data_IF_642035546880
#
_entry.id   IF_642035546880
#
_cell.length_a   1.000
_cell.length_b   1.000
_cell.length_c   1.000
_cell.angle_alpha   90.00
_cell.angle_beta   90.00
_cell.angle_gamma   90.00
#
_symmetry.space_group_name_H-M   'P 1'
#
loop_
_entity.id
_entity.type
_entity.pdbx_description
1 polymer ?
#
# COMPACT_ATOMS: atom_id res chain seq x y z
N UNK A 1 18.85 19.33 12.58
CA UNK A 1 17.65 19.67 13.55
C UNK A 1 17.37 18.26 13.11
N UNK A 2 17.20 16.79 14.39
CA UNK A 2 16.30 16.03 14.01
C UNK A 2 15.03 16.19 14.90
N UNK A 3 14.21 15.97 13.37
CA UNK A 3 12.58 16.37 13.77
C UNK A 3 12.52 14.99 15.34
N UNK A 4 12.11 15.70 17.08
CA UNK A 4 11.87 14.72 17.89
C UNK A 4 10.26 14.47 17.69
N UNK A 5 10.21 13.55 16.83
CA UNK A 5 8.21 12.82 16.55
C UNK A 5 8.28 12.27 18.06
N UNK A 6 8.24 12.59 19.47
CA UNK A 6 8.02 12.45 20.71
C UNK A 6 6.29 11.86 20.82
N UNK A 7 5.83 12.16 19.80
CA UNK A 7 3.88 12.75 20.10
C UNK A 7 3.32 12.66 19.51
N UNK A 8 2.59 11.36 18.41
CA UNK A 8 1.52 11.04 18.09
C UNK A 8 1.02 9.43 18.07
N UNK A 9 1.93 8.35 17.76
CA UNK A 9 2.00 6.95 17.89
C UNK A 9 0.70 6.58 18.97
N UNK A 10 0.41 6.99 20.02
CA UNK A 10 -0.37 6.90 20.60
C UNK A 10 -1.98 6.98 20.31
N UNK A 11 -2.42 6.30 19.50
CA UNK A 11 -4.02 6.55 18.62
C UNK A 11 -4.27 6.12 17.73
N UNK A 12 -3.10 5.49 16.91
CA UNK A 12 -3.17 5.47 15.25
C UNK A 12 -4.26 4.06 15.56
N UNK A 13 -5.54 3.97 14.87
CA UNK A 13 -6.14 2.81 14.75
C UNK A 13 -5.14 1.75 13.12
N UNK A 14 -5.51 0.84 13.39
CA UNK A 14 -4.70 -0.18 12.58
C UNK A 14 -5.43 -0.95 12.54
N UNK A 15 -5.36 -1.60 10.62
CA UNK A 15 -6.20 -3.28 10.54
C UNK A 15 -5.59 -4.44 10.85
N UNK A 16 -5.86 -5.24 11.37
CA UNK A 16 -5.02 -6.68 11.69
C UNK A 16 -5.82 -7.79 11.28
N UNK A 17 -5.28 -8.17 10.25
CA UNK A 17 -5.08 -9.52 9.68
C UNK A 17 -5.44 -10.78 10.66
N UNK A 18 -6.68 -11.41 11.18
CA UNK A 18 -6.54 -12.29 12.09
C UNK A 18 -6.35 -13.68 11.46
N UNK A 19 -7.47 -14.38 11.11
CA UNK A 19 -7.13 -15.80 10.52
C UNK A 19 -8.24 -15.88 9.14
N UNK A 20 -8.27 -15.74 7.89
CA UNK A 20 -8.75 -15.62 6.44
C UNK A 20 -8.00 -16.54 5.24
N UNK A 21 -8.94 -17.24 5.07
CA UNK A 21 -8.57 -17.35 3.28
C UNK A 21 -8.45 -16.60 2.21
N UNK A 22 -9.05 -15.13 2.32
CA UNK A 22 -9.02 -14.16 1.29
C UNK A 22 -8.48 -13.24 1.64
N UNK A 23 -7.53 -12.05 1.03
CA UNK A 23 -7.02 -11.15 1.58
C UNK A 23 -7.53 -10.00 0.16
N UNK A 24 -8.68 -9.07 0.42
CA UNK A 24 -8.13 -8.01 -0.02
C UNK A 24 -7.96 -6.70 0.52
N UNK A 25 -7.21 -5.48 0.18
CA UNK A 25 -7.09 -4.36 0.45
C UNK A 25 -7.72 -3.45 -0.75
N UNK A 26 -8.62 -2.65 -0.75
CA UNK A 26 -8.88 -1.81 -1.98
C UNK A 26 -9.49 -0.39 -1.35
N UNK A 27 -8.66 0.57 -2.14
CA UNK A 27 -8.54 1.71 -1.57
C UNK A 27 -9.28 2.93 -3.08
N UNK A 28 -9.39 4.20 -2.53
CA UNK A 28 -9.64 4.77 -3.89
C UNK A 28 -9.63 5.81 -3.39
N UNK A 29 -9.31 7.02 -4.27
CA UNK A 29 -8.99 7.91 -4.52
C UNK A 29 -9.57 9.23 -5.94
N UNK A 30 -10.02 10.04 -5.88
CA UNK A 30 -10.45 10.93 -6.96
C UNK A 30 -9.56 11.79 -7.03
N UNK A 31 -8.90 11.87 -8.55
CA UNK A 31 -8.05 12.27 -8.85
C UNK A 31 -7.97 13.84 -8.60
N UNK A 32 -8.89 14.52 -8.47
CA UNK A 32 -9.27 15.96 -8.17
C UNK A 32 -9.13 16.35 -7.17
N UNK A 33 -8.80 15.50 -5.93
CA UNK A 33 -7.94 15.87 -4.58
C UNK A 33 -6.32 16.21 -4.87
N UNK A 34 -5.75 15.89 -6.27
CA UNK A 34 -4.39 15.97 -6.21
C UNK A 34 -4.23 17.42 -6.79
N UNK A 35 -3.06 17.91 -6.59
CA UNK A 35 -2.15 19.14 -7.45
C UNK A 35 -1.99 18.34 -9.03
N UNK A 36 -2.67 18.98 -9.73
CA UNK A 36 -2.41 18.63 -11.24
C UNK A 36 -0.83 19.15 -11.40
N UNK A 37 -0.07 18.28 -12.51
CA UNK A 37 1.08 18.55 -13.04
C UNK A 37 1.97 17.48 -11.96
N UNK A 38 1.79 16.86 -11.33
CA UNK A 38 2.91 16.21 -10.45
C UNK A 38 2.75 14.66 -10.31
N UNK A 39 3.79 14.20 -10.06
CA UNK A 39 3.78 12.55 -10.28
C UNK A 39 3.77 12.36 -8.79
N UNK A 40 2.68 11.24 -8.53
CA UNK A 40 2.37 10.27 -7.56
C UNK A 40 2.77 9.52 -7.13
N UNK A 41 3.40 8.72 -5.75
CA UNK A 41 3.56 6.96 -5.81
C UNK A 41 2.45 6.69 -4.50
N UNK A 42 2.11 5.83 -4.62
CA UNK A 42 1.32 5.04 -3.41
C UNK A 42 1.93 4.01 -3.29
N UNK A 43 1.88 3.74 -1.15
CA UNK A 43 2.43 2.73 -0.92
C UNK A 43 1.34 2.10 0.26
N UNK A 44 1.51 0.98 0.32
CA UNK A 44 1.09 0.75 2.00
C UNK A 44 1.39 0.31 2.82
N UNK A 45 1.23 1.01 3.83
CA UNK A 45 2.21 1.21 5.14
C UNK A 45 1.83 -0.20 6.26
N UNK A 46 2.71 -1.54 6.23
CA UNK A 46 2.53 -2.73 6.78
C UNK A 46 3.68 -3.07 7.98
N UNK A 47 3.20 -3.80 8.18
CA UNK A 47 3.82 -4.84 9.29
C UNK A 47 3.54 -6.02 9.48
N UNK A 48 4.28 -7.11 10.06
CA UNK A 48 4.48 -8.43 10.42
C UNK A 48 4.87 -8.52 11.74
N UNK A 49 3.29 -9.26 12.55
CA UNK A 49 2.99 -9.22 13.33
C UNK A 49 3.03 -11.16 13.95
N UNK A 50 3.71 -11.62 14.92
CA UNK A 50 3.76 -13.11 15.28
C UNK A 50 2.11 -13.16 16.46
N UNK A 51 1.74 -14.49 16.09
CA UNK A 51 2.22 -15.30 15.17
C UNK A 51 1.77 -14.95 13.41
N UNK A 52 2.90 -15.45 12.52
CA UNK A 52 2.34 -15.27 11.07
C UNK A 52 2.36 -16.16 10.55
N UNK A 53 1.40 -16.70 9.63
CA UNK A 53 1.69 -18.14 9.10
C UNK A 53 0.56 -17.70 7.54
N UNK A 54 1.30 -18.49 6.50
CA UNK A 54 -0.09 -18.54 5.38
C UNK A 54 0.34 -17.44 4.21
N UNK A 55 1.98 -17.01 4.42
CA UNK A 55 2.45 -15.74 3.33
C UNK A 55 3.93 -16.50 2.42
N UNK A 56 3.82 -17.97 2.14
CA UNK A 56 4.35 -18.61 1.05
C UNK A 56 4.19 -17.89 -0.39
N UNK A 57 2.75 -17.50 -0.73
CA UNK A 57 2.61 -17.13 -1.83
C UNK A 57 2.47 -15.25 -1.88
N UNK A 58 3.39 -15.02 -2.35
CA UNK A 58 3.26 -13.45 -2.63
C UNK A 58 1.49 -12.95 -2.84
N UNK A 59 1.91 -11.73 -2.52
CA UNK A 59 0.15 -10.72 -2.27
C UNK A 59 0.33 -10.18 -3.68
N UNK A 60 -0.61 -9.54 -4.48
CA UNK A 60 -0.36 -8.50 -5.25
C UNK A 60 -1.14 -7.57 -5.21
N UNK A 61 0.39 -6.19 -6.08
CA UNK A 61 -0.13 -5.09 -5.43
C UNK A 61 -0.85 -4.42 -7.33
N UNK A 62 -1.74 -3.93 -7.07
CA UNK A 62 -2.18 -3.13 -8.21
C UNK A 62 -2.25 -1.70 -7.94
N UNK A 63 -2.50 -1.06 -8.62
CA UNK A 63 -2.74 0.29 -9.16
C UNK A 63 -3.43 0.29 -10.70
N UNK A 64 -4.84 1.17 -10.57
CA UNK A 64 -5.81 1.19 -11.84
C UNK A 64 -5.68 3.14 -11.85
N UNK A 65 -5.19 3.07 -13.02
CA UNK A 65 -5.48 5.01 -12.74
C UNK A 65 -7.04 4.87 -14.38
N UNK A 66 -7.16 6.05 -13.98
CA UNK A 66 -8.03 6.86 -15.04
C UNK A 66 -8.07 6.59 -16.24
N UNK A 67 -9.00 5.93 -16.99
CA UNK A 67 -8.72 4.90 -18.29
C UNK A 67 -8.73 3.39 -18.20
N UNK A 68 -8.45 2.98 -17.11
CA UNK A 68 -8.23 1.45 -17.00
C UNK A 68 -6.90 0.91 -17.18
N UNK A 69 -5.98 2.07 -17.56
CA UNK A 69 -4.38 1.21 -17.23
C UNK A 69 -4.13 0.57 -15.85
N UNK A 70 -3.66 -0.15 -15.47
CA UNK A 70 -2.97 -1.05 -14.42
C UNK A 70 -1.78 -1.38 -14.67
N UNK A 71 -1.11 -0.97 -13.50
CA UNK A 71 -0.02 -1.44 -13.07
C UNK A 71 0.38 -2.42 -11.83
N UNK A 72 0.75 -3.59 -12.16
CA UNK A 72 0.70 -4.57 -11.24
C UNK A 72 1.99 -5.76 -11.13
N UNK A 73 2.44 -6.09 -9.90
CA UNK A 73 3.55 -6.31 -9.25
C UNK A 73 3.35 -7.38 -8.30
N UNK A 74 3.88 -8.05 -7.90
CA UNK A 74 4.09 -9.18 -6.67
C UNK A 74 5.42 -9.14 -5.53
N UNK A 75 4.78 -8.85 -4.74
CA UNK A 75 5.49 -8.85 -3.64
C UNK A 75 5.03 -10.06 -2.13
N UNK A 76 6.76 -10.54 -1.62
CA UNK A 76 6.79 -11.77 -0.81
C UNK A 76 6.40 -11.05 0.36
N UNK A 77 5.62 -11.23 0.84
CA UNK A 77 5.34 -11.05 2.96
C UNK A 77 6.15 -11.85 3.78
N UNK A 78 7.09 -13.08 3.25
CA UNK A 78 7.76 -13.63 3.97
C UNK A 78 8.87 -12.87 3.97
N UNK A 79 9.35 -12.00 4.51
CA UNK A 79 10.60 -11.49 5.10
C UNK A 79 10.63 -11.50 6.31
N UNK A 80 10.95 -11.50 6.95
CA UNK A 80 11.96 -11.14 8.49
C UNK A 80 12.05 -9.87 8.45
N UNK A 81 12.77 -9.22 6.99
CA UNK A 81 12.41 -7.52 7.45
C UNK A 81 11.24 -6.66 7.63
N UNK A 82 10.31 -7.33 7.42
CA UNK A 82 9.00 -6.79 7.29
C UNK A 82 8.12 -7.02 9.43
N UNK A 83 8.63 -8.06 10.09
CA UNK A 83 8.61 -8.32 11.58
C UNK A 83 9.12 -6.87 12.19
N UNK A 84 7.43 -6.86 12.85
CA UNK A 84 7.43 -5.61 14.03
C UNK A 84 8.05 -4.62 13.66
N UNK A 85 8.61 -4.16 12.40
CA UNK A 85 8.70 -2.78 11.53
C UNK A 85 7.82 -2.72 10.83
N UNK A 86 7.39 -1.24 10.59
CA UNK A 86 6.37 -0.85 9.61
C UNK A 86 7.45 -0.51 8.25
N UNK A 87 6.63 -0.91 7.54
CA UNK A 87 7.32 -1.07 5.86
C UNK A 87 6.66 -0.49 5.28
N UNK A 88 7.34 0.24 3.99
CA UNK A 88 6.57 0.57 2.77
C UNK A 88 6.52 -0.27 2.09
N UNK A 89 5.42 -0.58 1.17
CA UNK A 89 4.97 -1.53 0.39
C UNK A 89 4.55 -0.76 -1.19
N UNK A 90 5.43 -0.73 -1.88
CA UNK A 90 5.32 0.62 -3.16
C UNK A 90 4.31 -0.20 -4.39
N UNK A 91 3.08 0.58 -4.61
CA UNK A 91 1.91 -0.22 -5.62
C UNK A 91 2.15 0.61 -6.52
N UNK A 92 2.91 1.61 -7.03
CA UNK A 92 2.98 2.06 -8.80
C UNK A 92 3.27 3.55 -8.24
N UNK A 93 3.11 4.27 -9.52
CA UNK A 93 3.45 5.50 -9.86
C UNK A 93 2.20 6.23 -10.82
N UNK A 94 1.74 7.19 -10.49
CA UNK A 94 1.06 7.62 -11.77
C UNK A 94 1.24 9.40 -11.54
N UNK A 95 0.75 9.83 -12.91
CA UNK A 95 0.97 11.36 -13.07
C UNK A 95 -0.23 12.43 -13.47
N UNK A 96 -0.24 13.07 -12.68
CA UNK A 96 -1.97 13.78 -12.63
C UNK A 96 -1.85 15.07 -14.11
N UNK A 97 -1.52 14.64 -15.32
CA UNK A 97 -1.49 15.80 -16.22
C UNK A 97 -2.52 16.52 -16.67
N UNK A 98 -2.96 17.38 -17.65
CA UNK A 98 -3.90 18.07 -17.40
C UNK A 98 -4.98 17.00 -18.35
N UNK A 99 -6.07 17.16 -17.22
CA UNK A 99 -7.07 16.61 -17.62
C UNK A 99 -7.21 14.80 -17.00
N UNK A 100 -6.23 14.64 -16.18
CA UNK A 100 -6.57 13.14 -15.19
C UNK A 100 -8.09 13.59 -14.24
N UNK A 101 -8.91 12.88 -14.69
CA UNK A 101 -10.39 12.92 -14.32
C UNK A 101 -11.06 11.49 -13.70
N UNK A 102 -11.47 11.06 -12.62
CA UNK A 102 -11.85 10.15 -11.99
C UNK A 102 -10.77 9.53 -10.93
N UNK A 103 -11.52 8.30 -10.78
CA UNK A 103 -10.73 7.66 -9.42
C UNK A 103 -9.37 7.06 -9.92
N UNK A 104 -8.53 6.95 -9.15
CA UNK A 104 -7.56 6.16 -8.90
C UNK A 104 -7.87 4.76 -7.69
N UNK A 105 -7.47 3.77 -8.33
CA UNK A 105 -7.68 2.40 -7.16
C UNK A 105 -6.45 1.81 -7.37
N UNK A 106 -6.17 1.77 -5.93
CA UNK A 106 -5.32 0.54 -5.43
C UNK A 106 -5.43 -0.71 -4.60
N UNK A 107 -4.92 -1.10 -4.94
CA UNK A 107 -5.31 -2.73 -4.21
C UNK A 107 -4.27 -3.43 -3.55
N UNK A 108 -4.38 -4.10 -2.41
CA UNK A 108 -3.00 -5.72 -2.37
C UNK A 108 -4.49 -6.93 -2.10
N UNK A 109 -3.85 -7.79 -3.02
CA UNK A 109 -4.66 -8.78 -2.76
C UNK A 109 -4.22 -10.01 -2.61
N UNK A 110 -5.08 -11.50 -2.41
CA UNK A 110 -4.52 -12.84 -2.26
C UNK A 110 -5.51 -13.68 -2.14
N UNK A 111 -6.53 -13.94 -3.36
CA UNK A 111 -7.45 -15.42 -2.58
C UNK A 111 -7.36 -16.16 -3.73
N UNK A 112 -6.46 -16.32 -4.27
CA UNK A 112 -5.83 -17.75 -5.52
C UNK A 112 -5.70 -19.10 -4.78
N UNK A 113 -4.47 -18.61 -3.78
CA UNK A 113 -4.26 -19.40 -2.92
C UNK A 113 -4.80 -20.56 -2.02
N UNK A 114 -5.78 -19.86 -1.62
CA UNK A 114 -7.13 -21.22 -0.49
C UNK A 114 -6.40 -21.00 0.78
N UNK A 115 -4.97 -20.38 0.97
CA UNK A 115 -4.45 -20.59 2.43
C UNK A 115 -4.78 -19.67 3.03
N UNK A 116 -4.75 -19.80 4.34
CA UNK A 116 -5.32 -19.17 5.52
C UNK A 116 -4.27 -18.55 6.23
N UNK A 117 -4.19 -17.44 6.14
CA UNK A 117 -3.31 -16.26 6.46
C UNK A 117 -3.74 -15.33 7.67
N UNK A 118 -2.55 -15.28 8.77
CA UNK A 118 -2.63 -14.27 10.00
C UNK A 118 -1.24 -13.28 9.86
N UNK A 119 -1.28 -12.46 10.36
CA UNK A 119 -0.15 -11.86 11.25
C UNK A 119 0.19 -10.24 10.28
N UNK A 120 -0.73 -10.34 9.08
CA UNK A 120 -0.51 -8.60 8.56
C UNK A 120 -1.05 -7.61 9.36
N UNK A 121 -0.77 -6.48 9.31
CA UNK A 121 -1.37 -5.37 9.91
C UNK A 121 -0.92 -4.23 9.20
N UNK A 122 -1.35 -3.68 8.78
CA UNK A 122 -2.04 -2.48 7.82
C UNK A 122 -2.28 -1.18 8.18
N UNK A 123 -1.34 -0.58 8.59
CA UNK A 123 -1.50 0.94 9.14
C UNK A 123 -2.52 1.83 8.07
N UNK A 124 -2.50 1.99 6.86
CA UNK A 124 -2.99 2.58 5.51
C UNK A 124 -2.32 3.02 4.39
N UNK A 125 -2.48 3.64 3.51
CA UNK A 125 -1.94 3.93 2.16
C UNK A 125 -1.38 5.12 2.32
N UNK A 126 -0.16 5.12 1.68
CA UNK A 126 0.65 6.97 1.24
C UNK A 126 -0.29 7.17 0.22
N UNK A 127 -0.25 8.42 -0.11
CA UNK A 127 0.06 9.16 -1.65
C UNK A 127 0.46 10.19 -1.29
N UNK A 128 1.47 10.12 -2.00
CA UNK A 128 2.69 11.45 -2.24
C UNK A 128 3.29 12.07 -3.09
N UNK A 129 3.75 13.25 -3.65
CA UNK A 129 4.48 13.79 -4.55
C UNK A 129 5.66 13.50 -4.92
N UNK A 130 6.05 12.58 -5.84
CA UNK A 130 8.10 12.17 -5.94
C UNK A 130 8.28 13.76 -6.83
N UNK A 131 9.28 13.89 -5.81
CA UNK A 131 9.93 14.36 -6.43
C UNK A 131 11.06 14.30 -7.27
N UNK A 132 11.23 14.19 -8.58
CA UNK A 132 12.12 14.68 -9.91
C UNK A 132 13.35 15.68 -9.56
N UNK A 133 14.34 15.03 -9.21
CA UNK A 133 15.38 15.56 -8.59
C UNK A 133 15.98 15.69 -10.39
N UNK A 134 15.90 17.39 -10.80
CA UNK A 134 16.34 17.61 -12.15
C UNK A 134 18.20 17.59 -11.73
N UNK A 135 18.70 16.59 -12.87
CA UNK A 135 20.61 16.38 -12.74
C UNK A 135 20.75 17.55 -13.77
#
# INVERSE_FOLDING_TARGET
MPLNDSSSDAGIEVASLQNVCWLEVLGKLDASYLSPGVTYEVAFLVMMKDPSYGWHVSVNLRLVCPGGVSQDHKVSLNDSNLRNRWVELPVGTFSTGEGLKGEIEFSMFEYGGGIWKRGLVIRGAVIRPVRLVCG
#
